data_IF_045749236582
#
_entry.id   IF_045749236582
#
_cell.length_a   1.000
_cell.length_b   1.000
_cell.length_c   1.000
_cell.angle_alpha   90.00
_cell.angle_beta   90.00
_cell.angle_gamma   90.00
#
_symmetry.space_group_name_H-M   'P 1'
#
loop_
_entity.id
_entity.type
_entity.pdbx_description
1 polymer ?
#
# COMPACT_ATOMS: atom_id res chain seq x y z
N UNK A 1 11.07 -38.00 3.71
CA UNK A 1 12.11 -37.41 2.81
C UNK A 1 11.90 -35.91 3.45
N UNK A 2 13.09 -35.69 3.25
CA UNK A 2 13.65 -34.56 3.99
C UNK A 2 13.12 -33.59 2.96
N UNK A 3 11.52 -32.83 3.94
CA UNK A 3 11.31 -31.55 3.57
C UNK A 3 12.45 -29.91 3.49
N UNK A 4 13.35 -29.89 2.33
CA UNK A 4 13.93 -29.13 2.58
C UNK A 4 13.41 -27.02 2.80
N UNK A 5 13.50 -26.31 3.68
CA UNK A 5 13.18 -25.37 4.33
C UNK A 5 13.59 -24.45 3.45
N UNK A 6 12.26 -23.63 2.68
CA UNK A 6 12.68 -22.46 1.86
C UNK A 6 13.51 -21.50 2.70
N UNK A 7 14.40 -20.46 2.36
CA UNK A 7 14.38 -19.51 2.59
C UNK A 7 13.50 -17.79 2.17
N UNK A 8 12.68 -17.24 2.96
CA UNK A 8 12.09 -15.86 3.02
C UNK A 8 13.31 -14.84 1.87
N UNK A 9 12.42 -13.86 1.48
CA UNK A 9 13.12 -12.58 1.43
C UNK A 9 14.82 -12.60 0.76
N UNK A 10 14.95 -14.08 -0.16
CA UNK A 10 15.91 -14.51 -0.85
C UNK A 10 16.27 -14.80 -2.28
N UNK A 11 15.43 -14.90 -2.62
CA UNK A 11 15.22 -15.29 -4.23
C UNK A 11 15.56 -14.30 -5.26
N UNK A 12 14.61 -13.54 -5.41
CA UNK A 12 14.72 -12.25 -6.09
C UNK A 12 14.90 -10.80 -5.45
N UNK A 13 16.18 -10.16 -6.10
CA UNK A 13 16.30 -8.63 -5.54
C UNK A 13 15.39 -7.97 -5.82
N UNK A 14 14.70 -7.15 -4.44
CA UNK A 14 13.58 -6.16 -4.50
C UNK A 14 13.57 -4.64 -5.88
N UNK A 15 15.40 -4.59 -6.23
CA UNK A 15 15.43 -3.37 -7.40
C UNK A 15 15.05 -4.14 -8.56
N UNK A 16 14.97 -5.33 -8.83
CA UNK A 16 14.21 -6.52 -10.15
C UNK A 16 12.90 -6.26 -10.06
N UNK A 17 12.30 -6.20 -9.01
CA UNK A 17 10.99 -6.56 -9.13
C UNK A 17 10.34 -4.74 -9.71
N UNK A 18 11.33 -3.66 -8.65
CA UNK A 18 10.87 -2.00 -8.84
C UNK A 18 11.28 -1.73 -10.47
N UNK A 19 12.62 -2.84 -11.13
CA UNK A 19 12.83 -2.26 -12.36
C UNK A 19 11.47 -2.55 -13.35
N UNK A 20 10.88 -3.97 -13.35
CA UNK A 20 9.76 -4.44 -13.74
C UNK A 20 8.76 -3.84 -13.72
N UNK A 21 8.02 -3.27 -12.84
CA UNK A 21 7.28 -2.52 -12.64
C UNK A 21 7.14 -1.20 -13.07
N UNK A 22 7.96 -0.24 -13.28
CA UNK A 22 8.88 0.81 -13.53
C UNK A 22 8.11 0.77 -14.82
N UNK A 23 8.96 -0.22 -15.52
CA UNK A 23 9.07 -0.81 -17.22
C UNK A 23 7.76 -0.54 -17.30
N UNK A 24 6.82 -1.48 -16.65
CA UNK A 24 4.95 -1.47 -17.41
C UNK A 24 4.38 -0.23 -17.08
N UNK A 25 4.49 0.57 -16.08
CA UNK A 25 4.10 1.77 -15.80
C UNK A 25 4.32 2.77 -17.02
N UNK A 26 5.54 2.56 -17.03
CA UNK A 26 6.45 3.78 -18.53
C UNK A 26 5.68 3.01 -19.73
N UNK A 27 5.37 1.71 -19.83
CA UNK A 27 4.64 1.31 -21.02
C UNK A 27 3.42 1.50 -21.04
N UNK A 28 2.64 1.70 -20.33
CA UNK A 28 0.83 1.57 -19.92
C UNK A 28 0.68 3.19 -20.15
N UNK A 29 2.05 4.19 -19.80
CA UNK A 29 1.56 6.04 -19.87
C UNK A 29 1.77 6.31 -21.13
N UNK A 30 2.77 5.52 -21.92
CA UNK A 30 3.01 5.91 -23.55
C UNK A 30 1.76 5.21 -24.60
N UNK A 31 1.29 4.30 -23.95
CA UNK A 31 -0.30 4.21 -24.79
C UNK A 31 -1.22 4.71 -23.96
N UNK A 32 -1.01 5.96 -23.35
CA UNK A 32 -1.87 6.75 -23.00
C UNK A 32 -2.44 7.57 -24.51
N UNK A 33 -3.93 8.07 -25.13
CA UNK A 33 -4.47 8.27 -26.14
C UNK A 33 -4.32 10.23 -25.93
N UNK A 34 -4.65 10.83 -26.68
CA UNK A 34 -4.42 12.12 -26.43
C UNK A 34 -5.86 13.05 -25.57
N UNK A 35 -7.07 12.37 -25.84
CA UNK A 35 -8.36 12.11 -24.85
C UNK A 35 -7.92 12.03 -23.24
N UNK A 36 -7.53 10.98 -22.97
CA UNK A 36 -6.57 10.89 -21.53
C UNK A 36 -6.34 12.27 -21.17
N UNK A 37 -5.13 12.38 -22.05
CA UNK A 37 -3.76 13.25 -21.61
C UNK A 37 -4.64 14.96 -21.26
N UNK A 38 -5.66 15.15 -21.98
CA UNK A 38 -6.20 15.65 -22.02
C UNK A 38 -7.57 16.50 -21.14
N UNK A 39 -7.92 15.32 -20.72
CA UNK A 39 -8.99 15.27 -20.03
C UNK A 39 -8.36 15.32 -18.31
N UNK A 40 -7.40 14.88 -17.65
CA UNK A 40 -6.77 14.79 -16.51
C UNK A 40 -5.66 15.43 -16.74
N UNK A 41 -5.15 16.32 -15.16
CA UNK A 41 -3.97 16.87 -14.47
C UNK A 41 -2.77 15.86 -14.74
N UNK A 42 -1.69 16.43 -15.08
CA UNK A 42 -0.19 15.70 -14.71
C UNK A 42 -0.47 14.80 -13.34
N UNK A 43 -0.67 15.95 -12.71
CA UNK A 43 -0.44 15.03 -11.04
C UNK A 43 -1.38 13.59 -10.89
N UNK A 44 -2.52 14.14 -11.09
CA UNK A 44 -3.19 13.04 -10.65
C UNK A 44 -3.08 12.05 -11.60
N UNK A 45 -2.88 11.50 -12.64
CA UNK A 45 -2.28 10.79 -13.84
C UNK A 45 -0.85 10.12 -12.94
N UNK A 46 -0.19 10.98 -12.39
CA UNK A 46 1.27 10.24 -12.07
C UNK A 46 1.04 9.86 -10.51
N UNK A 47 -0.38 10.53 -9.47
CA UNK A 47 -0.45 9.68 -8.41
C UNK A 47 -1.38 8.45 -9.02
N UNK A 48 -2.15 8.19 -9.62
CA UNK A 48 -2.66 7.08 -10.17
C UNK A 48 -2.23 5.87 -10.66
N UNK A 49 -1.17 6.26 -11.50
CA UNK A 49 -0.01 5.38 -11.95
C UNK A 49 1.26 5.09 -10.72
N UNK A 50 1.86 5.38 -9.98
CA UNK A 50 2.59 5.51 -8.66
C UNK A 50 1.45 4.64 -8.20
N UNK A 51 0.36 4.77 -7.25
CA UNK A 51 -0.43 4.15 -6.62
C UNK A 51 -0.58 2.38 -7.34
N UNK A 52 -1.17 2.26 -8.70
CA UNK A 52 -1.24 1.52 -9.30
C UNK A 52 -0.31 0.21 -9.48
N UNK A 53 1.11 1.13 -9.76
CA UNK A 53 2.22 0.24 -9.80
C UNK A 53 3.25 -0.23 -8.57
N UNK A 54 2.74 0.91 -7.61
CA UNK A 54 3.54 0.58 -6.18
C UNK A 54 2.81 -0.82 -5.56
N UNK A 55 3.34 -1.68 -5.12
CA UNK A 55 2.23 -2.70 -3.91
C UNK A 55 1.78 -1.82 -2.62
N UNK A 56 0.96 -2.38 -2.06
CA UNK A 56 0.76 -1.92 -0.68
C UNK A 56 1.68 -2.52 0.57
N UNK A 57 2.10 -1.34 1.54
CA UNK A 57 2.71 -1.96 2.24
C UNK A 57 2.37 -3.34 3.04
N UNK A 58 3.14 -4.26 3.74
CA UNK A 58 3.49 -5.44 3.94
C UNK A 58 2.73 -5.46 5.47
N UNK A 59 1.97 -6.09 5.51
CA UNK A 59 1.20 -5.89 6.91
C UNK A 59 0.90 -7.53 7.49
N UNK A 60 1.20 -7.81 8.61
CA UNK A 60 1.60 -9.12 9.48
C UNK A 60 0.46 -9.27 10.34
N UNK A 61 -0.69 -10.71 10.24
CA UNK A 61 -1.35 -10.63 11.40
C UNK A 61 -0.40 -11.54 12.57
N UNK A 62 -1.57 -11.64 13.38
CA UNK A 62 -1.47 -12.23 14.21
C UNK A 62 -1.14 -13.99 13.69
N UNK A 63 -0.16 -14.73 14.43
CA UNK A 63 0.58 -16.32 14.41
C UNK A 63 -0.57 -16.78 14.59
N UNK A 64 -1.08 -17.59 13.57
CA UNK A 64 -2.12 -18.91 14.44
C UNK A 64 -1.56 -20.09 14.70
N UNK A 65 -1.57 -20.89 15.61
CA UNK A 65 -0.79 -21.70 16.24
C UNK A 65 -2.05 -23.22 15.97
N UNK A 66 -1.14 -24.09 15.51
CA UNK A 66 -1.86 -25.61 15.27
C UNK A 66 -1.16 -26.81 15.20
N UNK A 67 -1.56 -27.79 15.78
CA UNK A 67 -1.34 -28.80 15.70
C UNK A 67 -0.50 -29.61 14.55
N UNK A 68 0.90 -30.10 14.49
CA UNK A 68 1.12 -30.12 12.93
C UNK A 68 1.54 -31.82 12.99
N UNK A 69 1.18 -32.29 14.18
CA UNK A 69 1.33 -34.05 13.69
C UNK A 69 2.91 -34.08 15.10
N UNK A 70 3.11 -35.45 14.13
CA UNK A 70 4.51 -36.05 14.34
C UNK A 70 5.18 -36.22 13.23
N UNK A 71 7.00 -36.07 13.76
CA UNK A 71 7.76 -36.30 12.21
C UNK A 71 8.98 -37.00 13.28
N UNK A 72 9.02 -38.14 11.95
CA UNK A 72 10.66 -38.61 12.26
C UNK A 72 11.70 -37.58 11.53
N UNK A 73 12.89 -37.86 12.60
CA UNK A 73 13.93 -36.70 11.87
C UNK A 73 15.37 -37.78 11.94
N UNK A 74 16.24 -37.52 11.59
CA UNK A 74 17.28 -38.03 11.50
C UNK A 74 18.04 -37.28 12.10
N UNK A 75 18.88 -37.83 13.43
CA UNK A 75 19.68 -37.16 14.40
C UNK A 75 21.09 -37.47 14.54
N UNK A 76 21.31 -38.52 13.00
CA UNK A 76 22.57 -38.91 13.40
C UNK A 76 23.94 -38.23 13.22
N UNK A 77 23.99 -36.69 12.88
CA UNK A 77 24.78 -35.61 12.99
C UNK A 77 24.72 -34.52 14.34
N UNK A 78 23.96 -35.11 15.68
CA UNK A 78 23.56 -34.41 16.58
C UNK A 78 24.24 -34.99 17.25
N UNK A 79 25.06 -33.73 18.28
CA UNK A 79 25.84 -34.24 19.47
C UNK A 79 25.32 -34.21 20.61
N UNK A 80 24.32 -33.50 20.92
CA UNK A 80 23.51 -33.50 21.78
C UNK A 80 22.50 -34.99 21.89
N UNK A 81 22.81 -36.04 21.40
CA UNK A 81 22.08 -37.03 20.98
C UNK A 81 22.83 -38.81 21.24
N UNK A 82 22.69 -39.34 21.91
CA UNK A 82 23.73 -40.78 21.79
C UNK A 82 23.22 -41.70 20.63
N UNK A 83 23.97 -41.46 19.55
CA UNK A 83 24.25 -42.04 18.27
C UNK A 83 24.90 -43.71 18.38
N UNK A 84 24.05 -44.47 18.56
CA UNK A 84 25.06 -46.15 18.55
C UNK A 84 24.98 -46.67 16.94
N UNK A 85 25.80 -46.59 16.31
CA UNK A 85 26.50 -46.76 15.29
C UNK A 85 26.96 -46.13 14.21
N UNK A 86 27.05 -46.90 12.72
CA UNK A 86 27.69 -46.28 11.60
C UNK A 86 26.46 -46.29 10.97
N UNK A 87 24.79 -45.72 11.05
CA UNK A 87 23.58 -45.43 10.68
C UNK A 87 22.96 -44.55 10.58
N UNK A 88 22.42 -43.93 10.41
CA UNK A 88 20.90 -42.93 10.61
C UNK A 88 19.99 -43.29 11.56
N UNK A 89 19.99 -42.15 12.38
CA UNK A 89 19.56 -42.33 13.51
C UNK A 89 18.07 -41.42 13.39
N UNK A 90 16.83 -42.55 13.72
CA UNK A 90 15.21 -41.52 14.07
C UNK A 90 15.57 -41.08 14.59
N UNK A 91 14.47 -40.23 15.04
CA UNK A 91 13.82 -39.88 16.59
C UNK A 91 12.09 -39.09 16.03
N UNK A 92 11.71 -39.14 17.13
CA UNK A 92 9.95 -39.12 16.50
C UNK A 92 9.96 -37.68 17.35
N UNK A 93 9.50 -36.49 16.94
CA UNK A 93 9.28 -34.94 17.32
C UNK A 93 7.95 -34.64 16.87
N UNK A 94 7.03 -34.31 18.12
CA UNK A 94 5.91 -33.35 17.80
C UNK A 94 6.02 -32.06 17.44
N UNK A 95 5.10 -31.64 16.72
CA UNK A 95 5.50 -30.21 15.46
C UNK A 95 4.04 -29.61 16.07
N UNK A 96 4.77 -28.24 15.60
CA UNK A 96 3.67 -27.13 15.94
C UNK A 96 3.53 -26.30 14.44
N UNK A 97 2.44 -26.57 14.34
CA UNK A 97 2.32 -25.30 12.95
C UNK A 97 2.19 -24.27 13.29
N UNK A 98 2.57 -23.43 12.65
CA UNK A 98 2.49 -21.24 12.45
C UNK A 98 2.28 -21.08 11.41
N UNK A 99 1.08 -20.54 11.40
CA UNK A 99 0.73 -20.04 10.14
C UNK A 99 0.90 -18.81 10.38
N UNK A 100 1.46 -17.54 9.83
CA UNK A 100 1.71 -15.90 9.61
C UNK A 100 0.89 -15.38 8.47
N UNK A 101 -0.32 -14.77 8.68
CA UNK A 101 -1.13 -14.50 7.71
C UNK A 101 -0.35 -12.91 7.22
N UNK A 102 -0.83 -12.66 5.65
CA UNK A 102 -0.04 -11.30 5.05
C UNK A 102 -1.06 -10.72 4.06
N UNK A 103 -1.19 -9.17 3.88
CA UNK A 103 -2.06 -9.10 2.87
C UNK A 103 -1.48 -8.49 1.57
N UNK A 104 -0.32 -8.63 1.12
CA UNK A 104 0.39 -8.96 -0.27
C UNK A 104 0.27 -10.12 -1.10
N UNK A 105 0.80 -10.03 -2.11
CA UNK A 105 1.10 -10.94 -3.17
C UNK A 105 2.52 -12.11 -2.48
N UNK A 106 2.23 -12.68 -2.15
CA UNK A 106 3.51 -13.82 -1.61
C UNK A 106 4.93 -13.71 -2.72
N UNK A 107 5.07 -13.33 -3.76
CA UNK A 107 6.46 -12.41 -4.53
C UNK A 107 7.09 -11.82 -3.78
N UNK A 108 6.37 -10.74 -3.31
CA UNK A 108 7.26 -10.03 -2.18
C UNK A 108 7.83 -10.98 -1.29
N UNK A 109 7.28 -11.59 -0.50
CA UNK A 109 7.91 -12.37 0.86
C UNK A 109 9.33 -13.49 -0.09
N UNK A 110 9.19 -13.44 -1.69
CA UNK A 110 10.49 -13.89 -2.47
C UNK A 110 11.23 -13.19 -2.84
N UNK A 111 10.93 -11.74 -2.65
CA UNK A 111 12.26 -10.38 -2.72
C UNK A 111 12.97 -9.88 -1.75
N UNK A 112 14.39 -9.88 -1.64
CA UNK A 112 15.18 -9.77 -1.10
C UNK A 112 15.62 -8.04 -1.07
N UNK A 113 14.96 -7.31 0.36
CA UNK A 113 15.17 -6.10 0.62
C UNK A 113 16.60 -5.64 0.20
N UNK A 114 16.97 -4.51 -0.35
CA UNK A 114 18.03 -3.65 0.10
C UNK A 114 19.14 -3.54 1.15
N UNK A 115 18.41 -3.82 2.19
CA UNK A 115 18.84 -4.09 3.06
C UNK A 115 18.97 -5.27 4.11
N UNK A 116 19.59 -6.17 4.10
CA UNK A 116 19.25 -7.48 4.73
C UNK A 116 20.36 -8.13 5.35
N UNK A 117 19.95 -9.44 6.02
CA UNK A 117 21.16 -9.81 6.72
C UNK A 117 21.83 -11.32 5.97
N UNK A 118 22.47 -12.18 6.31
CA UNK A 118 23.05 -13.41 5.83
C UNK A 118 22.69 -14.27 6.63
N UNK A 119 21.41 -14.11 7.22
CA UNK A 119 20.63 -15.12 7.82
C UNK A 119 19.27 -14.91 7.99
N UNK A 120 18.30 -15.04 6.17
CA UNK A 120 17.65 -14.46 6.52
C UNK A 120 16.41 -15.63 6.94
N UNK A 121 14.93 -15.88 7.31
CA UNK A 121 13.90 -16.05 8.18
C UNK A 121 13.68 -17.59 7.28
N UNK A 122 13.79 -18.73 7.83
CA UNK A 122 13.23 -20.25 6.59
C UNK A 122 11.84 -20.37 6.90
N UNK A 123 11.01 -20.71 5.77
CA UNK A 123 9.80 -21.31 6.31
C UNK A 123 9.72 -22.17 5.36
N UNK A 124 8.52 -23.46 5.98
CA UNK A 124 8.48 -24.88 5.68
C UNK A 124 7.01 -24.21 4.28
N UNK A 125 6.18 -24.06 4.14
CA UNK A 125 5.38 -23.62 3.14
C UNK A 125 5.08 -21.96 3.09
N UNK A 126 4.94 -21.53 1.76
CA UNK A 126 4.53 -20.43 1.33
C UNK A 126 3.20 -20.20 0.50
N UNK A 127 1.98 -20.08 1.37
CA UNK A 127 0.86 -20.01 0.50
C UNK A 127 0.49 -18.72 0.16
N UNK A 128 -0.57 -18.39 -0.91
CA UNK A 128 -0.92 -17.39 -1.04
C UNK A 128 -1.26 -16.41 0.10
N UNK A 129 -1.55 -16.51 1.15
CA UNK A 129 -1.73 -15.37 1.96
C UNK A 129 -1.31 -15.32 3.43
N UNK A 130 -0.32 -16.76 3.50
CA UNK A 130 0.23 -16.88 4.69
C UNK A 130 1.66 -17.83 4.52
N UNK A 131 2.50 -17.66 5.69
CA UNK A 131 3.78 -18.25 5.61
C UNK A 131 3.62 -19.24 6.69
N UNK A 132 3.84 -20.91 6.72
CA UNK A 132 3.86 -21.86 7.38
C UNK A 132 5.65 -22.09 7.84
N UNK A 133 5.37 -22.14 9.33
CA UNK A 133 6.56 -23.13 9.75
C UNK A 133 6.33 -23.10 11.26
N UNK A 134 7.04 -24.37 10.87
CA UNK A 134 7.14 -25.64 11.51
C UNK A 134 8.30 -25.63 12.93
N UNK A 135 8.25 -25.66 13.89
CA UNK A 135 8.87 -25.92 15.35
C UNK A 135 8.32 -27.08 15.75
N UNK A 136 9.57 -27.94 15.58
CA UNK A 136 9.51 -29.55 16.12
C UNK A 136 10.33 -29.58 17.13
N UNK A 137 9.67 -30.47 17.97
CA UNK A 137 10.20 -30.58 19.38
C UNK A 137 10.06 -31.98 19.78
N UNK A 138 10.78 -32.06 21.43
CA UNK A 138 10.16 -33.42 21.89
C UNK A 138 9.98 -33.46 23.44
N UNK A 139 8.70 -34.14 23.54
CA UNK A 139 8.48 -34.34 25.01
C UNK A 139 8.89 -35.45 26.12
N UNK A 140 10.06 -36.66 25.60
CA UNK A 140 10.60 -37.20 26.54
C UNK A 140 11.27 -36.97 27.38
N UNK A 141 11.28 -37.22 28.63
CA UNK A 141 12.02 -36.87 30.02
C UNK A 141 11.97 -35.26 30.35
N UNK A 142 11.09 -34.26 30.00
CA UNK A 142 10.91 -32.89 29.90
C UNK A 142 9.94 -32.36 30.27
N UNK A 143 9.69 -31.42 30.84
CA UNK A 143 8.94 -30.52 31.77
C UNK A 143 8.48 -29.68 30.39
N UNK A 144 6.96 -29.82 30.93
CA UNK A 144 6.23 -29.30 29.66
C UNK A 144 6.23 -27.59 29.90
N UNK A 145 6.57 -26.48 31.34
CA UNK A 145 7.43 -25.81 31.06
C UNK A 145 8.33 -24.96 30.44
N UNK A 146 9.37 -25.93 30.28
CA UNK A 146 10.73 -25.47 29.60
C UNK A 146 10.47 -25.65 28.34
N UNK A 147 9.55 -26.50 27.74
CA UNK A 147 9.37 -26.86 26.37
C UNK A 147 8.48 -26.02 25.81
N UNK A 148 7.49 -25.08 26.40
CA UNK A 148 7.01 -24.11 25.92
C UNK A 148 7.88 -22.92 25.82
N UNK A 149 8.58 -22.68 27.18
CA UNK A 149 9.61 -21.92 27.12
C UNK A 149 10.67 -21.73 25.45
N UNK A 150 10.81 -23.20 25.65
CA UNK A 150 12.17 -22.81 24.00
C UNK A 150 11.05 -22.68 23.27
N UNK A 151 9.89 -23.06 22.89
CA UNK A 151 9.26 -23.10 21.61
C UNK A 151 8.59 -21.35 21.48
N UNK A 152 8.32 -20.92 22.54
CA UNK A 152 7.97 -19.70 22.82
C UNK A 152 9.13 -18.58 22.01
N UNK A 153 10.61 -18.61 22.46
CA UNK A 153 11.59 -18.28 22.43
C UNK A 153 12.62 -18.96 21.15
N UNK A 154 11.92 -19.81 20.15
CA UNK A 154 12.44 -20.13 18.77
C UNK A 154 11.41 -19.73 17.90
N UNK A 155 9.45 -19.22 18.52
CA UNK A 155 8.85 -18.40 17.67
C UNK A 155 9.11 -16.63 17.54
N UNK A 156 9.25 -16.76 18.81
CA UNK A 156 10.00 -15.02 18.55
C UNK A 156 10.80 -14.65 18.21
N UNK A 157 12.19 -15.08 18.33
CA UNK A 157 13.80 -15.13 17.40
C UNK A 157 12.92 -15.30 15.79
N UNK A 158 12.21 -16.50 15.41
CA UNK A 158 11.69 -16.26 14.17
C UNK A 158 10.63 -15.20 13.34
N UNK A 159 9.63 -14.39 14.30
CA UNK A 159 8.61 -14.00 14.26
C UNK A 159 9.75 -12.27 14.24
N UNK A 160 10.69 -12.19 14.98
CA UNK A 160 11.81 -10.92 14.84
C UNK A 160 12.23 -10.59 13.46
N UNK A 161 12.37 -11.97 13.03
CA UNK A 161 13.30 -12.09 12.10
C UNK A 161 12.96 -11.47 10.78
N UNK A 162 11.28 -12.39 10.47
CA UNK A 162 10.18 -12.00 9.68
C UNK A 162 10.02 -10.35 9.76
N UNK A 163 9.58 -9.98 10.44
CA UNK A 163 9.03 -8.65 11.09
C UNK A 163 10.37 -7.55 10.29
N UNK A 164 11.36 -8.07 11.08
CA UNK A 164 12.71 -7.01 10.54
C UNK A 164 13.03 -6.44 8.80
N UNK A 165 12.49 -8.10 8.23
CA UNK A 165 12.76 -8.03 6.69
C UNK A 165 11.34 -7.39 6.19
N UNK A 166 10.67 -7.76 6.61
CA UNK A 166 9.44 -6.79 6.16
C UNK A 166 9.17 -5.41 6.74
N UNK A 167 10.09 -4.92 7.78
CA UNK A 167 10.27 -3.70 7.99
C UNK A 167 10.80 -3.17 7.03
N UNK A 168 12.36 -3.88 6.36
CA UNK A 168 13.03 -3.29 5.43
C UNK A 168 12.48 -3.07 3.94
N UNK A 169 11.83 -4.23 3.62
CA UNK A 169 10.48 -4.38 2.28
C UNK A 169 10.21 -3.02 2.15
N UNK A 170 8.92 -2.45 3.46
CA UNK A 170 7.96 -1.44 3.49
C UNK A 170 9.09 -0.24 3.42
N UNK A 171 10.08 0.20 3.98
CA UNK A 171 11.09 1.09 3.56
C UNK A 171 11.35 1.17 2.36
N UNK A 172 11.37 0.25 1.29
CA UNK A 172 11.61 0.11 0.12
C UNK A 172 10.75 0.18 -0.92
N UNK A 173 9.57 -0.10 -0.31
CA UNK A 173 8.37 0.25 -0.81
C UNK A 173 7.78 1.55 -0.97
N UNK A 174 8.24 2.06 0.07
CA UNK A 174 7.46 3.49 0.42
C UNK A 174 8.69 4.52 -0.36
N UNK A 175 9.78 4.18 -0.38
CA UNK A 175 11.15 4.77 -1.48
C UNK A 175 10.67 4.80 -3.05
N UNK A 176 10.46 3.60 -3.15
CA UNK A 176 9.81 3.17 -4.49
C UNK A 176 8.33 3.95 -4.54
N UNK A 177 7.48 4.09 -4.07
CA UNK A 177 6.28 4.98 -4.06
C UNK A 177 6.53 6.40 -4.93
N UNK A 178 8.15 6.99 -4.17
CA UNK A 178 7.77 8.40 -4.31
C UNK A 178 8.60 8.36 -5.41
N UNK A 179 9.11 7.66 -5.98
CA UNK A 179 10.40 7.30 -7.14
C UNK A 179 9.44 7.42 -8.36
N UNK A 180 8.39 6.47 -7.84
CA UNK A 180 7.23 6.51 -9.21
C UNK A 180 6.59 7.56 -9.44
N UNK A 181 5.83 7.97 -8.35
CA UNK A 181 5.25 9.71 -8.98
C UNK A 181 6.28 10.30 -9.73
N UNK A 182 7.39 10.81 -9.05
CA UNK A 182 8.59 11.56 -10.22
C UNK A 182 8.57 10.88 -11.37
N UNK A 183 8.81 9.54 -11.50
CA UNK A 183 8.78 9.00 -12.86
C UNK A 183 7.77 8.98 -13.63
N UNK A 184 6.46 8.58 -13.17
CA UNK A 184 5.12 8.91 -13.82
C UNK A 184 5.17 10.22 -14.43
N UNK A 185 5.16 11.43 -13.57
CA UNK A 185 5.17 12.38 -13.82
C UNK A 185 5.83 12.89 -15.22
N UNK A 186 7.24 12.80 -15.29
CA UNK A 186 8.39 12.47 -16.35
C UNK A 186 7.24 12.35 -17.35
N UNK A 187 7.13 10.77 -17.66
CA UNK A 187 7.01 10.34 -18.72
C UNK A 187 5.35 10.58 -19.39
N UNK A 188 4.68 11.12 -17.92
CA UNK A 188 3.30 11.64 -18.66
C UNK A 188 3.36 13.12 -19.17
N UNK A 189 4.31 13.69 -18.89
CA UNK A 189 4.70 15.37 -19.83
C UNK A 189 5.80 14.85 -20.88
N UNK A 190 6.32 13.92 -20.99
CA UNK A 190 6.99 13.47 -22.21
C UNK A 190 5.99 13.01 -22.99
N UNK A 191 4.97 12.43 -22.56
CA UNK A 191 4.20 11.31 -23.15
C UNK A 191 2.87 12.48 -23.89
N UNK A 192 2.82 13.93 -23.10
CA UNK A 192 2.16 15.09 -23.84
C UNK A 192 2.34 15.96 -25.07
N UNK A 193 4.03 15.90 -24.59
CA UNK A 193 4.82 16.35 -25.64
C UNK A 193 5.10 16.32 -26.87
N UNK A 194 5.24 14.54 -26.86
CA UNK A 194 4.78 13.79 -27.82
C UNK A 194 3.79 14.12 -29.00
N UNK A 195 2.54 13.88 -28.32
CA UNK A 195 1.20 14.18 -28.70
C UNK A 195 0.97 15.66 -29.46
N UNK A 196 1.23 16.39 -28.49
CA UNK A 196 1.25 17.83 -29.01
C UNK A 196 1.98 18.14 -30.14
N UNK A 197 3.40 17.77 -30.56
CA UNK A 197 4.65 18.12 -31.04
C UNK A 197 3.73 17.06 -33.02
N UNK A 198 3.01 16.01 -32.49
CA UNK A 198 2.51 15.45 -33.49
C UNK A 198 1.54 16.24 -34.38
N UNK A 199 0.56 16.61 -33.38
CA UNK A 199 -0.62 17.20 -33.53
C UNK A 199 0.08 18.39 -34.49
N UNK A 200 1.04 19.64 -33.88
CA UNK A 200 1.24 20.87 -34.38
C UNK A 200 2.16 20.13 -35.72
N UNK A 201 2.93 18.91 -36.11
CA UNK A 201 3.37 18.68 -37.22
C UNK A 201 2.27 18.44 -38.12
N UNK A 202 1.12 17.64 -37.87
CA UNK A 202 -0.19 17.39 -38.56
C UNK A 202 -0.66 19.02 -39.42
N UNK A 203 -1.15 19.55 -38.44
CA UNK A 203 -1.45 20.81 -39.07
C UNK A 203 -0.45 21.61 -39.91
N UNK A 204 0.40 21.83 -39.42
CA UNK A 204 1.21 22.61 -40.25
C UNK A 204 1.49 21.64 -41.66
N UNK A 205 1.32 19.93 -42.15
CA UNK A 205 1.33 19.66 -43.12
C UNK A 205 -0.42 19.41 -43.88
N UNK A 206 -1.14 20.39 -43.60
CA UNK A 206 -2.18 20.45 -44.05
C UNK A 206 -3.37 19.17 -43.65
N UNK A 207 -3.34 18.44 -42.96
CA UNK A 207 -3.65 17.53 -42.77
C UNK A 207 -4.94 17.74 -41.59
N UNK A 208 -5.93 17.45 -41.66
CA UNK A 208 -7.36 18.25 -41.38
C UNK A 208 -7.74 17.05 -40.12
N UNK A 209 -7.27 17.36 -39.00
CA UNK A 209 -6.99 16.57 -37.28
C UNK A 209 -8.26 16.18 -36.92
N UNK A 210 -9.44 17.46 -37.62
CA UNK A 210 -10.69 17.57 -36.25
C UNK A 210 -10.67 17.57 -35.29
N UNK A 211 -10.12 18.89 -34.97
CA UNK A 211 -10.25 19.69 -33.23
C UNK A 211 -8.66 20.38 -32.94
N UNK A 212 -8.58 21.35 -33.55
CA UNK A 212 -7.96 22.77 -33.41
C UNK A 212 -8.74 23.42 -31.90
N UNK A 213 -9.18 23.07 -30.92
CA UNK A 213 -9.58 23.83 -30.07
C UNK A 213 -9.01 24.30 -28.67
N UNK A 214 -7.91 24.93 -28.64
CA UNK A 214 -7.14 25.74 -27.41
C UNK A 214 -5.69 24.95 -27.30
N UNK A 215 -4.60 25.37 -27.60
CA UNK A 215 -3.53 25.19 -26.84
C UNK A 215 -3.26 25.42 -25.57
N UNK A 216 -3.72 24.08 -24.69
CA UNK A 216 -3.62 24.20 -23.19
C UNK A 216 -2.25 24.07 -22.69
N UNK A 217 -1.41 24.49 -22.85
CA UNK A 217 -0.25 24.76 -21.92
C UNK A 217 -0.43 24.88 -20.71
N UNK A 218 -0.29 23.34 -19.92
CA UNK A 218 -0.48 23.48 -18.85
C UNK A 218 0.56 24.12 -17.86
N UNK A 219 0.13 25.28 -17.79
CA UNK A 219 0.81 26.05 -16.51
C UNK A 219 0.66 25.36 -15.17
N UNK A 220 1.52 24.83 -14.29
CA UNK A 220 1.96 23.88 -13.26
C UNK A 220 1.09 25.13 -12.11
N UNK A 221 -0.32 24.54 -12.07
CA UNK A 221 -1.14 25.01 -10.88
C UNK A 221 -0.18 25.78 -9.86
N UNK A 222 -0.28 26.69 -9.28
CA UNK A 222 -0.16 27.63 -7.94
C UNK A 222 -0.86 27.10 -7.37
N UNK A 223 0.05 26.29 -6.24
CA UNK A 223 -0.83 25.67 -5.11
C UNK A 223 -1.76 26.81 -4.51
N UNK A 224 -3.29 26.00 -4.11
CA UNK A 224 -3.94 27.48 -3.81
C UNK A 224 -3.63 27.85 -2.25
N UNK A 225 -3.69 28.94 -2.00
CA UNK A 225 -3.73 29.26 -0.80
C UNK A 225 -5.27 29.34 -0.05
N UNK A 226 -4.99 28.45 1.57
CA UNK A 226 -6.37 28.43 2.01
C UNK A 226 -6.64 29.69 2.53
N UNK A 227 -8.15 30.02 2.34
CA UNK A 227 -9.36 31.23 2.08
C UNK A 227 -9.68 30.44 4.01
N UNK A 228 -9.73 31.67 5.17
CA UNK A 228 -10.51 31.52 5.88
C UNK A 228 -11.67 32.09 5.94
N UNK A 229 -12.95 31.68 6.58
CA UNK A 229 -13.98 32.98 6.76
C UNK A 229 -13.55 33.85 7.51
N UNK A 230 -14.09 34.93 6.95
CA UNK A 230 -13.85 36.51 7.53
C UNK A 230 -15.03 35.98 9.43
N UNK A 231 -14.49 36.22 10.22
CA UNK A 231 -15.52 36.54 11.35
C UNK A 231 -15.81 37.65 11.57
N UNK A 232 -17.22 38.22 11.43
CA UNK A 232 -18.03 39.48 11.28
C UNK A 232 -18.44 39.39 12.82
N UNK A 233 -17.68 39.61 13.88
CA UNK A 233 -18.19 40.40 15.22
C UNK A 233 -19.46 41.03 14.73
N UNK A 234 -20.70 40.18 14.08
CA UNK A 234 -21.52 40.95 14.97
C UNK A 234 -22.93 39.66 15.66
N UNK A 235 -23.78 39.74 16.85
CA UNK A 235 -24.41 38.88 17.18
C UNK A 235 -26.09 38.32 16.19
N UNK A 236 -25.46 37.06 16.73
CA UNK A 236 -26.62 36.32 16.15
C UNK A 236 -27.98 35.92 14.96
N UNK A 237 -26.83 35.06 14.51
CA UNK A 237 -27.23 34.25 12.87
C UNK A 237 -26.47 34.09 12.25
N UNK A 238 -25.97 32.81 11.99
CA UNK A 238 -25.87 32.26 10.64
C UNK A 238 -25.82 30.88 10.70
N UNK A 239 -26.79 30.28 9.45
CA UNK A 239 -26.48 29.48 8.62
C UNK A 239 -24.97 29.08 8.36
N UNK A 240 -23.88 28.14 8.66
CA UNK A 240 -22.88 27.84 8.28
C UNK A 240 -22.74 27.33 6.84
N UNK A 241 -22.84 28.28 6.21
CA UNK A 241 -21.82 28.25 4.40
C UNK A 241 -20.68 27.43 4.71
N UNK A 242 -20.75 26.89 3.73
CA UNK A 242 -19.40 25.99 3.65
C UNK A 242 -18.73 26.89 3.31
N UNK A 243 -17.24 26.90 3.67
CA UNK A 243 -16.04 27.52 3.20
C UNK A 243 -16.03 27.22 2.17
N UNK A 244 -14.80 28.29 1.02
CA UNK A 244 -14.59 28.25 -0.06
C UNK A 244 -13.72 27.26 -0.18
N UNK A 245 -12.98 26.80 0.54
CA UNK A 245 -11.60 25.72 0.92
C UNK A 245 -12.46 24.49 0.79
N UNK A 246 -13.71 23.95 1.99
CA UNK A 246 -14.23 22.92 1.47
C UNK A 246 -15.22 22.36 0.32
N UNK A 247 -15.89 23.64 -0.60
CA UNK A 247 -16.04 23.08 -1.89
C UNK A 247 -15.10 22.89 -2.67
N UNK A 248 -14.18 23.47 -2.83
CA UNK A 248 -13.01 23.21 -3.79
C UNK A 248 -12.56 22.07 -3.32
N UNK A 249 -12.24 21.52 -1.98
CA UNK A 249 -11.83 19.97 -1.55
C UNK A 249 -13.10 19.03 -1.96
N UNK A 250 -14.22 19.41 -1.98
CA UNK A 250 -15.11 18.37 -2.58
C UNK A 250 -15.38 18.39 -4.07
N UNK A 251 -14.82 19.47 -4.89
CA UNK A 251 -14.83 19.57 -6.10
C UNK A 251 -13.39 18.62 -6.84
N UNK A 252 -12.72 18.62 -6.18
CA UNK A 252 -11.50 17.95 -5.86
C UNK A 252 -11.59 16.14 -6.19
N UNK A 253 -12.09 15.81 -4.84
CA UNK A 253 -12.59 14.58 -4.34
C UNK A 253 -13.68 14.11 -5.82
N UNK A 254 -14.66 15.04 -6.23
CA UNK A 254 -15.55 14.45 -6.99
C UNK A 254 -14.79 14.43 -8.41
N UNK A 255 -14.17 15.23 -9.20
CA UNK A 255 -12.77 15.38 -10.21
C UNK A 255 -12.36 13.81 -9.90
N UNK A 256 -11.20 13.97 -8.79
CA UNK A 256 -10.55 12.13 -8.82
C UNK A 256 -11.25 11.29 -8.44
N UNK A 257 -12.69 11.14 -8.21
CA UNK A 257 -13.81 10.26 -8.09
C UNK A 257 -14.03 9.90 -9.92
N UNK A 258 -14.27 10.96 -10.14
CA UNK A 258 -15.18 11.15 -11.99
C UNK A 258 -13.33 10.14 -12.28
N UNK A 259 -12.29 10.69 -12.33
CA UNK A 259 -11.29 9.90 -12.78
C UNK A 259 -10.71 8.54 -12.32
N UNK A 260 -11.10 8.28 -11.25
CA UNK A 260 -11.14 6.48 -10.67
C UNK A 260 -12.02 5.93 -11.48
N UNK A 261 -13.63 6.40 -11.74
CA UNK A 261 -14.52 5.79 -11.89
C UNK A 261 -14.02 5.55 -14.02
N UNK A 262 -13.70 6.52 -14.20
CA UNK A 262 -13.43 6.71 -15.37
C UNK A 262 -11.84 5.76 -16.17
N UNK A 263 -11.30 5.26 -15.16
CA UNK A 263 -9.87 4.19 -15.17
C UNK A 263 -10.27 3.35 -14.44
N UNK A 264 -11.69 2.39 -14.56
CA UNK A 264 -12.72 1.56 -13.63
C UNK A 264 -11.47 0.27 -13.90
N UNK A 265 -11.38 -0.07 -15.26
CA UNK A 265 -10.20 -1.06 -15.85
C UNK A 265 -8.41 -1.22 -15.07
N UNK A 266 -8.57 -0.08 -14.46
CA UNK A 266 -7.13 0.54 -13.93
C UNK A 266 -6.76 0.43 -12.33
N UNK A 267 -7.85 0.88 -12.14
CA UNK A 267 -8.09 0.62 -10.39
C UNK A 267 -9.16 -0.09 -10.00
N UNK A 268 -9.42 -1.32 -10.38
CA UNK A 268 -10.86 -2.46 -10.01
C UNK A 268 -10.04 -3.04 -8.94
N UNK A 269 -8.36 -3.02 -8.65
CA UNK A 269 -7.80 -3.80 -7.90
C UNK A 269 -6.94 -3.35 -6.75
N UNK A 270 -7.60 -1.61 -6.60
CA UNK A 270 -6.97 -1.15 -5.70
C UNK A 270 -7.66 -1.49 -4.46
N UNK A 271 -7.34 -1.53 -2.93
CA UNK A 271 -7.49 -1.41 -1.54
C UNK A 271 -8.13 0.00 -1.18
N UNK A 272 -9.11 0.17 -0.11
CA UNK A 272 -9.25 1.36 0.41
C UNK A 272 -8.76 2.36 0.56
N UNK A 273 -7.20 1.62 1.13
CA UNK A 273 -6.45 2.27 1.48
C UNK A 273 -5.31 3.22 0.36
N UNK A 274 -5.39 2.10 -0.62
CA UNK A 274 -4.74 2.94 -2.37
C UNK A 274 -5.58 4.17 -2.86
N UNK A 275 -7.21 3.89 -2.82
CA UNK A 275 -7.60 4.71 -2.88
C UNK A 275 -8.31 6.17 -2.04
N UNK A 276 -8.13 5.64 -0.81
CA UNK A 276 -8.03 6.93 0.15
C UNK A 276 -6.05 7.70 0.14
N UNK A 277 -5.03 7.04 -0.45
CA UNK A 277 -3.80 7.92 -0.90
C UNK A 277 -3.85 8.43 -1.58
N UNK A 278 -4.63 7.91 -3.01
CA UNK A 278 -4.70 8.78 -4.39
C UNK A 278 -6.06 10.05 -4.02
N UNK A 279 -7.00 9.88 -3.29
CA UNK A 279 -7.74 11.08 -3.02
C UNK A 279 -6.67 12.36 -1.73
N UNK A 280 -6.13 11.56 -0.84
CA UNK A 280 -5.38 12.40 0.20
C UNK A 280 -4.06 13.08 -0.93
N UNK A 281 -3.13 12.48 -1.66
CA UNK A 281 -2.46 12.96 -2.80
C UNK A 281 -3.18 14.05 -3.36
N UNK A 282 -3.99 13.90 -4.09
CA UNK A 282 -4.73 14.72 -4.81
C UNK A 282 -5.01 15.83 -4.62
N UNK A 283 -5.95 15.86 -3.17
CA UNK A 283 -5.69 17.18 -2.45
C UNK A 283 -4.77 18.05 -1.74
N UNK A 284 -3.85 17.28 -1.70
CA UNK A 284 -2.52 17.87 -1.50
C UNK A 284 -1.68 18.30 -2.73
N UNK A 285 -2.10 18.19 -3.66
CA UNK A 285 -1.24 18.52 -5.20
C UNK A 285 -1.76 19.84 -4.82
N UNK A 286 -3.12 20.42 -4.66
CA UNK A 286 -4.25 21.35 -4.83
C UNK A 286 -3.52 21.99 -3.41
N UNK A 287 -3.25 21.88 -2.23
CA UNK A 287 -3.37 22.48 -0.84
C UNK A 287 -2.16 22.03 -0.28
N UNK A 288 -0.91 22.81 0.34
CA UNK A 288 0.74 22.46 -0.19
C UNK A 288 0.94 21.56 1.28
N UNK A 289 0.57 20.05 1.11
CA UNK A 289 1.19 19.17 2.04
C UNK A 289 -0.17 19.42 3.20
N UNK A 290 -0.96 20.07 3.35
CA UNK A 290 -1.97 20.62 4.39
C UNK A 290 -2.97 19.00 4.87
N UNK A 291 -3.37 18.32 3.80
CA UNK A 291 -4.46 17.11 4.36
C UNK A 291 -2.80 16.29 4.79
N UNK A 292 -3.43 15.37 5.64
CA UNK A 292 -2.71 14.18 6.73
C UNK A 292 -3.73 13.10 6.44
N UNK A 293 -3.67 11.56 5.78
CA UNK A 293 -4.15 10.38 6.59
C UNK A 293 -3.84 10.23 7.92
N UNK A 294 -5.05 9.79 8.29
CA UNK A 294 -4.85 8.60 9.88
C UNK A 294 -4.48 9.36 10.72
N UNK A 295 -5.83 11.01 10.91
CA UNK A 295 -5.83 11.48 12.49
C UNK A 295 -6.56 10.86 13.18
N UNK A 296 -6.02 11.23 14.20
CA UNK A 296 -6.82 10.63 15.80
C UNK A 296 -7.40 12.34 15.70
N UNK A 297 -9.16 12.29 16.04
CA UNK A 297 -9.59 13.60 16.16
C UNK A 297 -10.88 13.45 17.05
N UNK A 298 -10.93 13.66 18.34
CA UNK A 298 -11.60 13.62 19.62
C UNK A 298 -12.82 12.80 19.30
N UNK A 299 -12.34 11.32 19.04
CA UNK A 299 -13.75 10.50 18.76
C UNK A 299 -13.75 8.76 17.93
N UNK A 300 -12.59 9.32 17.30
CA UNK A 300 -12.36 7.66 16.40
C UNK A 300 -11.16 8.44 15.49
N UNK A 301 -10.74 7.17 14.72
CA UNK A 301 -9.91 7.40 13.59
C UNK A 301 -10.75 7.80 12.43
N UNK A 302 -9.77 8.74 11.66
CA UNK A 302 -10.69 9.44 10.13
C UNK A 302 -9.79 9.55 9.22
N UNK A 303 -10.37 9.06 7.79
CA UNK A 303 -9.50 8.34 6.89
C UNK A 303 -8.44 10.05 6.12
N UNK A 304 -9.29 11.00 6.05
CA UNK A 304 -9.14 12.38 5.54
C UNK A 304 -8.84 13.05 6.27
N UNK A 305 -8.28 14.38 6.37
CA UNK A 305 -8.26 15.06 7.40
C UNK A 305 -7.03 16.38 7.19
N UNK A 306 -8.24 17.57 6.57
CA UNK A 306 -7.79 19.01 6.22
C UNK A 306 -7.38 19.75 7.28
N UNK A 307 -6.00 20.15 7.96
CA UNK A 307 -5.96 20.85 9.18
C UNK A 307 -4.90 22.45 8.78
N UNK A 308 -5.84 23.14 9.35
CA UNK A 308 -4.80 24.89 8.59
C UNK A 308 -5.23 25.11 10.22
N UNK A 309 -3.96 25.71 10.59
CA UNK A 309 -4.09 27.05 11.59
C UNK A 309 -5.22 26.55 13.38
N UNK A 310 -4.62 25.16 13.26
CA UNK A 310 -5.31 24.44 14.41
C UNK A 310 -6.82 24.34 14.11
N UNK A 311 -7.54 24.51 13.41
CA UNK A 311 -8.65 24.25 12.34
C UNK A 311 -9.02 23.15 11.64
N UNK A 312 -9.79 22.40 12.01
CA UNK A 312 -10.49 21.26 11.13
C UNK A 312 -11.31 21.97 10.04
N UNK A 313 -10.36 21.75 8.39
CA UNK A 313 -11.03 22.52 7.59
C UNK A 313 -12.27 21.35 6.90
N UNK A 314 -11.88 20.12 6.74
CA UNK A 314 -11.66 19.17 6.24
C UNK A 314 -11.73 17.61 6.99
N UNK A 315 -12.83 16.98 6.66
CA UNK A 315 -13.08 15.76 7.49
C UNK A 315 -13.63 14.55 6.67
N UNK A 316 -12.98 13.51 6.09
CA UNK A 316 -13.92 12.27 5.40
C UNK A 316 -13.32 10.94 5.47
N UNK A 317 -14.26 10.08 5.58
CA UNK A 317 -14.19 8.94 5.56
C UNK A 317 -14.11 7.94 4.29
N UNK A 318 -13.58 7.35 3.88
CA UNK A 318 -13.39 6.30 2.77
C UNK A 318 -13.80 4.89 2.49
N UNK A 319 -14.93 4.53 2.39
CA UNK A 319 -15.34 3.02 2.36
C UNK A 319 -15.78 2.73 1.12
N UNK A 320 -15.59 0.95 1.22
CA UNK A 320 -16.10 0.13 -0.14
C UNK A 320 -17.37 0.62 -0.21
N UNK A 321 -18.32 0.70 -0.80
CA UNK A 321 -20.05 0.94 -0.77
C UNK A 321 -20.09 -0.56 -0.99
N UNK A 322 -20.99 -1.53 -0.11
CA UNK A 322 -21.10 -2.82 0.27
C UNK A 322 -23.13 -2.87 0.14
N UNK A 323 -23.51 -1.25 0.00
CA UNK A 323 -24.75 -1.61 0.44
C UNK A 323 -25.68 -0.72 1.07
N UNK A 324 -27.00 -0.48 1.13
CA UNK A 324 -27.51 0.11 2.06
C UNK A 324 -27.17 -0.50 3.97
N UNK A 325 -26.96 -1.55 4.31
CA UNK A 325 -27.11 -2.04 5.57
C UNK A 325 -25.95 -1.82 6.03
N UNK A 326 -24.70 -1.32 5.47
CA UNK A 326 -23.26 -0.71 5.75
C UNK A 326 -23.64 0.75 5.98
N UNK A 327 -24.67 1.37 5.87
CA UNK A 327 -24.53 2.48 6.38
C UNK A 327 -24.65 3.12 7.64
N UNK A 328 -23.23 3.94 7.90
CA UNK A 328 -23.37 3.54 9.40
C UNK A 328 -23.93 4.70 10.02
N UNK A 329 -24.63 5.04 11.22
CA UNK A 329 -25.52 6.03 11.45
C UNK A 329 -24.68 7.35 12.07
N UNK A 330 -23.08 6.93 11.97
CA UNK A 330 -21.75 7.91 12.72
C UNK A 330 -22.09 9.57 11.84
N UNK A 331 -22.51 9.09 10.57
CA UNK A 331 -22.40 10.17 9.43
C UNK A 331 -23.30 11.37 10.17
N UNK A 332 -24.23 11.37 11.13
CA UNK A 332 -25.63 12.14 11.60
C UNK A 332 -25.09 12.36 12.90
N UNK A 333 -24.19 12.10 14.13
CA UNK A 333 -23.64 12.78 14.54
C UNK A 333 -23.02 13.90 14.60
N UNK A 334 -22.30 14.47 13.64
CA UNK A 334 -21.82 16.11 12.72
C UNK A 334 -22.64 16.51 12.59
N UNK A 335 -24.32 16.26 11.74
CA UNK A 335 -24.92 16.91 11.73
C UNK A 335 -26.03 17.41 12.70
N UNK A 336 -26.15 16.33 14.22
CA UNK A 336 -27.40 16.70 15.31
C UNK A 336 -25.97 17.69 16.30
N UNK A 337 -24.99 18.33 16.08
CA UNK A 337 -24.64 19.37 16.74
C UNK A 337 -25.51 20.90 16.56
N UNK A 338 -26.70 20.67 15.65
CA UNK A 338 -27.15 21.91 15.58
C UNK A 338 -29.08 21.63 15.43
N UNK A 339 -28.98 21.39 17.02
CA UNK A 339 -30.81 21.96 17.46
C UNK A 339 -29.90 23.08 18.84
#
# INVERSE_FOLDING_TARGET
MRQSRGTLFCDKRFSTFRRKQLEKMKDEISSLSSDELRKNSTDSLALIFAAKYTPSQIELEEPVKGDGGEVEKDVSDRQDIPTFGNGPTYVNYHRLEVKLPFNVDRELFLCQPGRHDYNPPVYDELNRGEVVYYIDYRTKNRDPGEIKEEIEGDLDRWLEKVEKYVGNLNNNIESMQEKFRSEARKSIERRRDEVNTKQQLMEELGVDTGGSDESGYVIPEKKREIQLPQSSDDSNESEVIPDQTFVETLEIIDDLGINIERSAERVRDLDEESLRDIFLAGINSHYAGIATGESFNRGGKTDILLRYDNKNLFVAECKFWKGQSQYHPYSDKRENRVT
#
